data_IF_609163772695
#
_entry.id   IF_609163772695
#
_cell.length_a   1.000
_cell.length_b   1.000
_cell.length_c   1.000
_cell.angle_alpha   90.00
_cell.angle_beta   90.00
_cell.angle_gamma   90.00
#
_symmetry.space_group_name_H-M   'P 1'
#
loop_
_entity.id
_entity.type
_entity.pdbx_description
1 polymer ?
#
# COMPACT_ATOMS: atom_id res chain seq x y z
N UNK A 1 20.12 -2.99 -0.94
CA UNK A 1 18.61 -2.55 -0.59
C UNK A 1 17.57 -3.85 -1.00
N UNK A 2 17.08 -4.56 -0.70
CA UNK A 2 16.20 -5.57 -0.50
C UNK A 2 14.68 -4.81 -1.25
N UNK A 3 14.10 -5.14 -2.35
CA UNK A 3 13.07 -4.62 -2.26
C UNK A 3 11.79 -5.90 -1.95
N UNK A 4 10.44 -5.78 -3.10
CA UNK A 4 9.36 -6.47 -3.21
C UNK A 4 9.91 -7.97 -3.49
N UNK A 5 10.28 -7.90 -4.55
CA UNK A 5 10.91 -8.95 -5.02
C UNK A 5 12.34 -10.06 -4.50
N UNK A 6 12.80 -9.93 -3.34
CA UNK A 6 13.58 -10.15 -2.66
C UNK A 6 12.85 -10.88 -1.57
N UNK A 7 11.51 -11.44 -1.71
CA UNK A 7 10.74 -12.76 -0.39
C UNK A 7 9.72 -13.24 -1.27
N UNK A 8 9.42 -14.09 -0.74
CA UNK A 8 8.23 -14.64 -0.61
C UNK A 8 7.15 -14.73 0.58
N UNK A 9 6.38 -13.82 0.15
CA UNK A 9 5.09 -13.20 0.98
C UNK A 9 4.04 -14.57 1.37
N UNK A 10 3.73 -15.26 0.42
CA UNK A 10 3.20 -16.36 0.98
C UNK A 10 2.77 -17.00 2.50
N UNK A 11 1.40 -16.76 2.90
CA UNK A 11 1.13 -17.50 4.46
C UNK A 11 1.65 -16.27 5.29
N UNK A 12 2.43 -15.51 5.08
CA UNK A 12 2.67 -14.28 5.85
C UNK A 12 2.00 -13.32 6.20
N UNK A 13 1.92 -12.70 7.49
CA UNK A 13 1.33 -11.31 8.14
C UNK A 13 2.64 -10.33 7.67
N UNK A 14 2.26 -9.59 6.94
CA UNK A 14 2.91 -8.37 6.58
C UNK A 14 2.85 -7.18 7.09
N UNK A 15 3.89 -6.48 7.62
CA UNK A 15 3.29 -4.93 8.04
C UNK A 15 4.06 -3.69 6.78
N UNK A 16 3.04 -3.17 6.31
CA UNK A 16 3.35 -2.03 5.20
C UNK A 16 3.22 -1.11 5.88
N UNK A 17 3.96 0.05 5.73
CA UNK A 17 4.26 0.99 5.79
C UNK A 17 3.92 1.69 4.61
N UNK A 18 2.54 2.59 4.52
CA UNK A 18 2.14 3.75 3.15
C UNK A 18 2.53 4.81 4.14
N UNK A 19 1.84 5.96 2.80
CA UNK A 19 1.82 7.57 3.16
C UNK A 19 0.44 7.60 2.48
N UNK A 20 -0.08 7.94 3.30
CA UNK A 20 -1.92 7.79 3.02
C UNK A 20 -2.68 9.44 3.59
N UNK A 21 -1.34 10.36 3.58
CA UNK A 21 -1.58 11.84 3.81
C UNK A 21 -2.07 11.86 3.11
N UNK A 22 -3.56 12.08 2.60
CA UNK A 22 -4.43 12.99 1.53
C UNK A 22 -5.35 14.04 1.52
N UNK A 23 -5.79 14.80 1.08
CA UNK A 23 -6.32 15.90 1.38
C UNK A 23 -7.80 15.09 1.46
N UNK A 24 -9.11 15.59 3.03
CA UNK A 24 -9.50 15.69 3.51
C UNK A 24 -10.81 17.00 3.20
N UNK A 25 -11.96 16.63 2.35
CA UNK A 25 -13.03 17.97 2.37
C UNK A 25 -14.09 17.65 2.66
N UNK A 26 -14.70 17.86 3.53
CA UNK A 26 -16.35 18.02 3.95
C UNK A 26 -16.49 16.65 4.86
N UNK A 27 -15.18 16.44 5.83
CA UNK A 27 -15.25 14.82 6.21
C UNK A 27 -14.80 13.90 5.28
N UNK A 28 -14.57 14.11 4.26
CA UNK A 28 -14.14 12.58 3.38
C UNK A 28 -12.89 12.51 2.52
N UNK A 29 -12.15 11.85 2.68
CA UNK A 29 -10.84 11.60 1.76
C UNK A 29 -10.99 11.64 0.41
N UNK A 30 -10.11 12.29 0.21
CA UNK A 30 -10.27 12.31 -1.24
C UNK A 30 -9.02 11.64 -1.98
N UNK A 31 -9.60 10.70 -3.14
CA UNK A 31 -8.88 9.62 -3.77
C UNK A 31 -7.64 10.49 -4.47
N UNK A 32 -6.29 10.15 -3.72
CA UNK A 32 -5.07 10.88 -4.02
C UNK A 32 -4.22 9.54 -4.54
N UNK A 33 -3.07 10.03 -5.52
CA UNK A 33 -2.30 9.43 -6.01
C UNK A 33 -1.66 8.55 -5.24
N UNK A 34 -1.27 9.33 -3.49
CA UNK A 34 -0.73 8.24 -2.53
C UNK A 34 -1.55 7.07 -1.93
N UNK A 35 -2.79 7.41 -2.35
CA UNK A 35 -3.98 6.36 -1.83
C UNK A 35 -3.60 5.18 -2.98
N UNK A 36 -3.61 5.54 -4.28
CA UNK A 36 -3.65 4.41 -5.18
C UNK A 36 -2.29 3.88 -5.65
N UNK A 37 -0.92 4.44 -5.22
CA UNK A 37 -0.06 3.75 -4.93
C UNK A 37 0.34 3.12 -3.96
N UNK A 38 -0.51 3.29 -2.82
CA UNK A 38 -0.61 1.78 -1.81
C UNK A 38 -1.41 1.16 -1.90
N UNK A 39 -2.41 1.38 -2.58
CA UNK A 39 -3.46 0.33 -3.17
C UNK A 39 -2.47 -0.56 -4.27
N UNK A 40 -1.95 -0.51 -5.05
CA UNK A 40 -0.83 -0.98 -6.16
C UNK A 40 -0.21 -1.73 -5.18
N UNK A 41 0.60 -1.10 -4.17
CA UNK A 41 1.73 -2.21 -3.48
C UNK A 41 1.04 -3.33 -2.88
N UNK A 42 -0.42 -3.20 -2.12
CA UNK A 42 -1.19 -4.71 -1.56
C UNK A 42 -1.58 -5.43 -2.31
N UNK A 43 -2.00 -4.70 -3.81
CA UNK A 43 -2.60 -6.05 -4.44
C UNK A 43 -1.18 -6.85 -4.79
N UNK A 44 -0.26 -6.39 -5.21
CA UNK A 44 1.00 -6.97 -5.41
C UNK A 44 1.41 -8.11 -4.41
N UNK A 45 1.36 -7.56 -2.94
CA UNK A 45 1.55 -8.39 -1.59
C UNK A 45 0.51 -9.75 -1.72
N UNK A 46 -0.81 -9.06 -2.15
CA UNK A 46 -1.55 -10.49 -2.29
C UNK A 46 -1.35 -11.52 -2.87
N UNK A 47 -0.46 -11.14 -4.40
CA UNK A 47 -0.45 -12.12 -4.88
C UNK A 47 0.14 -12.83 -4.64
N UNK A 48 1.51 -12.39 -3.98
CA UNK A 48 3.01 -12.88 -3.57
C UNK A 48 3.06 -13.89 -2.46
#
# INVERSE_FOLDING_TARGET
>A
MKTLSSYNFRDKRVLLRTDLNSDVVNKKVLMSERIKRASETISELKKK
#
